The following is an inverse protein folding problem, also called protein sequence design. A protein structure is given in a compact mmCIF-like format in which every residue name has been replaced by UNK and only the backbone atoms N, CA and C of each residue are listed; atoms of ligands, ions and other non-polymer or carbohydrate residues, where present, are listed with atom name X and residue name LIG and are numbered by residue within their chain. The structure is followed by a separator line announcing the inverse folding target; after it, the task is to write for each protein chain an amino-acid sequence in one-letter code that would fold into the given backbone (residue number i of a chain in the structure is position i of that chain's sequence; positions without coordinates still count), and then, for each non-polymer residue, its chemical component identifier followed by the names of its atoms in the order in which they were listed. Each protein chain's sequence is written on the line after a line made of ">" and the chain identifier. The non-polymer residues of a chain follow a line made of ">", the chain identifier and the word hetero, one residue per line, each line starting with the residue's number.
data_IF_197901992476
#
_entry.id   IF_197901992476
#
_cell.length_a   1.000
_cell.length_b   1.000
_cell.length_c   1.000
_cell.angle_alpha   90.00
_cell.angle_beta   90.00
_cell.angle_gamma   90.00
#
_symmetry.space_group_name_H-M   'P 1'
#
loop_
_entity.id
_entity.type
_entity.pdbx_description
1 polymer ?
#
# COMPACT_ATOMS: atom_id res chain seq x y z
N UNK A 1 -41.28 -7.60 43.58
CA UNK A 1 -39.34 -6.70 43.42
C UNK A 1 -39.03 -7.79 42.63
N UNK A 2 -38.71 -7.37 41.43
CA UNK A 2 -38.11 -8.08 39.80
C UNK A 2 -37.19 -7.12 39.76
N UNK A 3 -36.04 -7.47 39.66
CA UNK A 3 -34.69 -7.48 39.29
C UNK A 3 -33.63 -8.54 39.14
N UNK A 4 -32.97 -8.88 38.43
CA UNK A 4 -32.71 -7.89 36.61
C UNK A 4 -31.55 -9.19 35.70
N UNK A 5 -31.99 -9.80 34.93
CA UNK A 5 -31.85 -10.23 33.87
C UNK A 5 -30.39 -9.99 33.44
N UNK A 6 -28.58 -10.10 33.74
CA UNK A 6 -28.05 -9.16 32.86
C UNK A 6 -27.17 -9.52 31.65
N UNK A 7 -27.94 -9.51 30.93
CA UNK A 7 -27.85 -10.17 29.68
C UNK A 7 -26.75 -8.71 28.83
N UNK A 8 -25.58 -9.20 29.21
CA UNK A 8 -24.13 -7.82 28.97
C UNK A 8 -24.01 -8.67 27.09
N UNK A 9 -24.66 -8.03 26.34
CA UNK A 9 -24.84 -7.95 24.77
C UNK A 9 -23.84 -7.08 24.11
N UNK A 10 -22.59 -7.20 24.25
CA UNK A 10 -21.26 -5.90 23.88
C UNK A 10 -22.14 -5.85 22.33
N UNK A 11 -22.66 -4.35 22.19
CA UNK A 11 -22.85 -3.67 20.63
C UNK A 11 -21.35 -4.16 19.95
N UNK A 12 -21.31 -5.13 19.14
CA UNK A 12 -20.15 -5.30 17.95
C UNK A 12 -19.44 -3.59 17.42
N UNK A 13 -18.52 -3.26 17.63
CA UNK A 13 -17.89 -1.95 17.42
C UNK A 13 -17.59 -2.24 15.67
N UNK A 14 -18.01 -1.45 15.44
CA UNK A 14 -18.39 -0.48 14.03
C UNK A 14 -17.18 -1.00 13.28
N UNK A 15 -17.05 -2.06 12.58
CA UNK A 15 -15.76 -2.02 12.31
C UNK A 15 -15.78 -0.37 10.66
N UNK A 16 -14.49 -0.01 11.41
CA UNK A 16 -14.13 1.37 10.69
C UNK A 16 -14.26 0.86 9.02
N UNK A 17 -14.90 0.88 8.05
CA UNK A 17 -15.19 0.36 6.45
C UNK A 17 -13.74 1.60 5.91
N UNK A 18 -13.01 1.00 6.12
CA UNK A 18 -11.59 1.37 5.69
C UNK A 18 -12.08 1.98 4.30
N UNK A 19 -11.59 2.78 3.55
CA UNK A 19 -11.86 3.54 2.64
C UNK A 19 -11.23 2.85 1.87
N UNK A 20 -12.08 2.28 0.60
CA UNK A 20 -11.20 2.04 -0.68
C UNK A 20 -10.69 2.98 -1.04
N UNK A 21 -8.54 2.44 -0.70
CA UNK A 21 -8.14 3.44 -1.68
C UNK A 21 -8.03 3.33 -3.20
N UNK A 22 -7.92 4.41 -3.61
CA UNK A 22 -8.20 4.68 -4.76
C UNK A 22 -6.66 4.32 -5.50
N UNK A 23 -6.37 3.44 -6.31
CA UNK A 23 -5.12 3.51 -7.16
C UNK A 23 -4.87 4.56 -7.83
N UNK A 24 -3.43 5.03 -7.19
CA UNK A 24 -3.53 6.56 -7.59
C UNK A 24 -2.88 6.55 -9.10
N UNK A 25 -2.15 4.81 -9.52
CA UNK A 25 -2.03 5.20 -10.92
C UNK A 25 -3.04 5.20 -12.15
N UNK A 26 -4.06 4.09 -11.24
CA UNK A 26 -5.24 4.75 -11.93
C UNK A 26 -6.06 5.96 -12.32
N UNK A 27 -6.05 7.02 -11.68
CA UNK A 27 -6.85 7.97 -11.53
C UNK A 27 -5.74 8.81 -12.42
N UNK A 28 -4.34 8.91 -12.55
CA UNK A 28 -2.94 9.71 -12.99
C UNK A 28 -2.87 9.30 -14.65
N UNK A 29 -3.71 8.20 -14.64
CA UNK A 29 -3.17 7.15 -16.59
C UNK A 29 -2.46 7.53 -16.49
N UNK A 30 -1.46 6.61 -15.37
CA UNK A 30 0.03 6.35 -15.89
C UNK A 30 0.07 5.43 -16.73
N UNK A 31 0.07 5.02 -18.02
CA UNK A 31 0.43 4.15 -18.76
C UNK A 31 1.46 3.38 -18.45
N UNK A 32 2.95 3.66 -18.20
CA UNK A 32 3.51 2.59 -17.89
C UNK A 32 4.81 3.50 -16.45
N UNK A 33 4.76 2.20 -15.66
CA UNK A 33 5.62 3.10 -14.61
C UNK A 33 6.88 2.66 -14.69
N UNK A 34 8.14 3.64 -15.49
CA UNK A 34 8.78 3.72 -15.54
C UNK A 34 9.86 3.36 -14.61
N UNK A 35 11.14 2.60 -14.60
CA UNK A 35 12.32 2.97 -13.37
C UNK A 35 13.19 3.67 -12.93
N UNK A 36 13.51 4.60 -14.43
CA UNK A 36 14.22 5.79 -14.27
C UNK A 36 13.52 7.38 -13.15
N UNK A 37 12.15 6.96 -12.88
CA UNK A 37 11.26 7.76 -12.37
C UNK A 37 11.43 7.68 -10.90
N UNK A 38 12.70 7.95 -10.01
CA UNK A 38 13.04 7.68 -8.76
C UNK A 38 12.16 8.51 -7.96
N UNK A 39 11.54 9.86 -8.11
CA UNK A 39 10.23 10.44 -7.41
C UNK A 39 9.01 9.47 -7.35
N UNK A 40 9.06 8.90 -8.43
CA UNK A 40 7.85 8.12 -8.14
C UNK A 40 8.05 7.03 -7.55
N UNK A 41 9.15 6.16 -7.72
CA UNK A 41 9.21 5.09 -7.05
C UNK A 41 9.93 4.87 -5.46
N UNK A 42 10.28 6.27 -4.97
CA UNK A 42 11.02 5.94 -3.74
C UNK A 42 9.13 6.36 -2.72
N UNK A 43 8.31 7.00 -3.23
CA UNK A 43 7.10 6.89 -2.37
C UNK A 43 6.50 5.56 -2.04
N UNK A 44 7.06 4.48 -2.57
CA UNK A 44 6.45 2.54 -2.80
C UNK A 44 7.25 2.04 -1.87
N UNK A 45 8.70 2.59 -1.23
CA UNK A 45 9.94 1.83 -0.77
C UNK A 45 9.62 2.73 0.60
N UNK A 46 9.77 1.69 1.67
CA UNK A 46 9.97 2.28 2.68
C UNK A 46 11.61 2.68 3.48
N UNK A 47 11.54 4.03 4.15
CA UNK A 47 13.23 4.03 4.35
C UNK A 47 14.01 3.07 4.73
N UNK A 48 13.80 2.12 4.76
CA UNK A 48 15.04 0.72 5.05
C UNK A 48 14.91 0.28 3.66
N UNK A 49 14.71 0.34 2.36
CA UNK A 49 14.78 -0.15 1.21
C UNK A 49 13.26 -1.53 0.68
N UNK A 50 12.56 -1.54 1.67
CA UNK A 50 11.86 -2.42 1.39
C UNK A 50 10.51 -1.95 0.16
N UNK A 51 9.73 -2.90 -0.04
CA UNK A 51 8.44 -2.36 -1.24
C UNK A 51 7.29 -2.37 -0.33
N UNK A 52 6.60 -1.33 -0.56
CA UNK A 52 5.68 -1.38 0.31
C UNK A 52 4.49 -2.46 -0.09
N UNK A 53 3.81 -2.78 0.35
CA UNK A 53 2.95 -3.59 0.45
C UNK A 53 1.83 -3.00 -0.53
N UNK A 54 1.13 -3.41 -0.98
CA UNK A 54 -0.77 -2.71 -1.76
C UNK A 54 -1.44 -2.49 -0.87
N UNK A 55 -1.85 -3.07 0.22
CA UNK A 55 -2.90 -2.75 1.43
C UNK A 55 -2.58 -1.34 2.11
N UNK A 56 -1.11 -0.87 2.03
CA UNK A 56 -0.69 0.38 2.17
C UNK A 56 -0.55 1.45 1.03
N UNK A 57 -0.13 1.05 0.08
CA UNK A 57 0.33 1.94 -0.87
C UNK A 57 -1.24 2.09 -1.83
N UNK A 58 -2.21 1.14 -2.12
CA UNK A 58 -3.79 1.30 -2.39
C UNK A 58 -3.60 1.15 -4.14
N UNK A 59 -2.51 0.71 -4.58
CA UNK A 59 -2.83 0.19 -6.10
C UNK A 59 -3.51 -1.04 -6.27
N UNK A 60 -3.32 -0.69 -7.77
CA UNK A 60 -4.07 -1.96 -8.25
C UNK A 60 -3.11 -3.32 -8.21
N UNK A 61 -4.14 -4.48 -8.92
CA UNK A 61 -2.84 -6.02 -8.76
C UNK A 61 -1.93 -5.34 -9.92
N UNK A 62 -2.60 -5.21 -10.94
CA UNK A 62 -2.01 -5.19 -12.15
C UNK A 62 -0.52 -4.22 -12.14
N UNK A 63 -1.04 -2.37 -11.43
CA UNK A 63 0.21 -1.66 -11.33
C UNK A 63 1.10 -2.17 -10.22
N UNK A 64 0.90 -2.66 -9.16
CA UNK A 64 1.67 -3.24 -8.14
C UNK A 64 2.92 -4.15 -8.83
N UNK A 65 2.40 -5.23 -9.35
CA UNK A 65 3.22 -6.11 -10.42
C UNK A 65 4.47 -5.36 -11.19
N UNK A 66 4.23 -4.09 -12.06
CA UNK A 66 4.29 -3.46 -12.70
C UNK A 66 5.36 -2.61 -11.90
N UNK A 67 4.95 -2.67 -10.75
CA UNK A 67 5.31 -1.44 -10.07
C UNK A 67 6.72 -2.26 -9.43
N UNK A 68 6.68 -2.99 -8.81
CA UNK A 68 7.69 -3.95 -8.23
C UNK A 68 9.00 -4.66 -9.24
N UNK A 69 8.18 -4.36 -10.72
CA UNK A 69 9.38 -5.47 -11.57
C UNK A 69 10.29 -3.78 -11.91
N UNK A 70 9.60 -2.85 -11.87
CA UNK A 70 10.50 -1.49 -12.09
C UNK A 70 11.02 -0.67 -10.92
N UNK A 71 10.89 -1.51 -9.79
CA UNK A 71 11.73 -1.06 -8.58
C UNK A 71 12.80 -2.30 -8.61
N UNK A 72 12.57 -3.42 -8.84
CA UNK A 72 13.76 -4.30 -9.07
C UNK A 72 14.71 -4.18 -10.38
N UNK A 73 14.43 -3.37 -11.42
CA UNK A 73 15.19 -2.92 -12.42
C UNK A 73 15.73 -1.59 -11.86
N UNK A 74 15.39 -0.70 -11.29
CA UNK A 74 15.79 0.31 -10.80
C UNK A 74 17.12 0.11 -9.59
N UNK A 75 16.92 -0.75 -8.76
CA UNK A 75 18.00 -1.44 -7.89
C UNK A 75 19.13 -1.89 -8.67
N UNK A 76 19.23 -2.68 -9.49
CA UNK A 76 19.81 -3.37 -10.56
C UNK A 76 20.98 -2.44 -11.26
N UNK A 77 20.42 -1.34 -11.64
CA UNK A 77 21.60 0.35 -12.19
C UNK A 77 21.48 0.98 -10.87
N UNK A 78 21.47 0.30 -9.76
CA UNK A 78 22.06 1.26 -8.81
C UNK A 78 21.41 2.47 -7.89
N UNK A 79 19.99 3.18 -8.67
CA UNK A 79 18.96 3.91 -8.84
C UNK A 79 18.18 3.45 -7.52
N UNK A 80 18.02 2.86 -6.80
CA UNK A 80 17.38 2.79 -5.07
C UNK A 80 18.26 1.23 -4.76
N UNK A 81 18.63 1.77 -3.53
CA UNK A 81 19.41 1.08 -2.49
C UNK A 81 18.63 -0.25 -2.23
N UNK A 82 19.22 -1.61 -2.27
CA UNK A 82 18.66 -2.88 -1.54
C UNK A 82 18.75 -2.66 -0.44
N UNK A 83 19.15 -1.98 0.58
CA UNK A 83 19.53 -1.96 2.36
C UNK A 83 19.45 -0.97 2.35
N UNK A 84 18.68 -0.08 2.90
CA UNK A 84 19.68 1.05 3.86
C UNK A 84 19.19 0.88 5.50
N UNK A 85 20.55 1.33 6.23
CA UNK A 85 20.41 0.87 7.30
C UNK A 85 19.44 0.27 8.67
#
# INVERSE_FOLDING_TARGET
>A
MSREENNNRRPGGRMRRSRKKVCAFCVDKAEFIDYKDINKLRKYVTERGKILPRRISGTCAKHQRELTTSIKRARNIALLPFTTE
#
